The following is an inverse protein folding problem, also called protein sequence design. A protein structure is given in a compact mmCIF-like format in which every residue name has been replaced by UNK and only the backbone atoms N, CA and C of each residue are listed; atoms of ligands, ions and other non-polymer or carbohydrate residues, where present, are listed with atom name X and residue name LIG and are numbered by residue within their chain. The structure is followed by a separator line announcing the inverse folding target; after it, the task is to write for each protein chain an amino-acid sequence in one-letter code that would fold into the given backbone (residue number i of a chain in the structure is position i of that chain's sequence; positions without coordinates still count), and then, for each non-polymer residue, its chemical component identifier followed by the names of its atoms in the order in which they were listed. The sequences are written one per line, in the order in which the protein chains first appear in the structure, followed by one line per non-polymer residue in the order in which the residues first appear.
data_IF_259407381325
#
_entry.id   IF_259407381325
#
_cell.length_a   1.000
_cell.length_b   1.000
_cell.length_c   1.000
_cell.angle_alpha   90.00
_cell.angle_beta   90.00
_cell.angle_gamma   90.00
#
_symmetry.space_group_name_H-M   'P 1'
#
loop_
_entity.id
_entity.type
_entity.pdbx_description
1 polymer ?
#
# COMPACT_ATOMS: atom_id res chain seq x y z
N UNK A 1 12.94 41.15 -20.53
CA UNK A 1 12.49 40.33 -19.28
C UNK A 1 11.17 40.48 -19.86
N UNK A 2 10.59 39.28 -20.74
CA UNK A 2 8.61 39.30 -20.83
C UNK A 2 8.65 37.91 -20.07
N UNK A 3 8.12 38.97 -18.84
CA UNK A 3 6.88 38.10 -18.05
C UNK A 3 6.14 36.94 -18.60
N UNK A 4 6.17 36.12 -18.81
CA UNK A 4 5.19 34.77 -18.91
C UNK A 4 3.79 34.68 -18.32
N UNK A 5 3.29 35.43 -18.47
CA UNK A 5 1.60 35.26 -17.35
C UNK A 5 1.54 33.89 -17.26
N UNK A 6 1.65 33.63 -16.52
CA UNK A 6 0.77 32.12 -16.26
C UNK A 6 -0.07 32.05 -16.69
N UNK A 7 -0.45 30.64 -17.36
CA UNK A 7 -1.91 30.42 -18.27
C UNK A 7 -2.68 30.47 -16.82
N UNK A 8 -4.01 31.10 -17.34
CA UNK A 8 -5.35 31.29 -16.21
C UNK A 8 -5.72 29.53 -16.40
N UNK A 9 -5.97 29.79 -15.04
CA UNK A 9 -6.46 28.38 -14.50
C UNK A 9 -8.47 28.26 -14.83
N UNK A 10 -8.12 28.40 -16.03
CA UNK A 10 -9.42 27.40 -16.85
C UNK A 10 -9.81 26.40 -16.36
N UNK A 11 -11.05 26.56 -15.22
CA UNK A 11 -11.59 25.30 -14.25
C UNK A 11 -10.91 24.02 -15.25
N UNK A 12 -10.14 23.42 -14.87
CA UNK A 12 -9.80 22.36 -15.93
C UNK A 12 -10.92 20.99 -15.11
N UNK A 13 -11.87 20.58 -15.77
CA UNK A 13 -13.17 20.25 -15.08
C UNK A 13 -12.68 18.55 -14.93
N UNK A 14 -12.70 18.38 -13.55
CA UNK A 14 -12.34 17.62 -12.91
C UNK A 14 -13.14 16.17 -13.59
N UNK A 15 -12.80 15.28 -14.81
CA UNK A 15 -13.30 14.43 -15.67
C UNK A 15 -12.67 13.41 -15.21
N UNK A 16 -14.33 12.56 -14.34
CA UNK A 16 -14.59 11.31 -13.71
C UNK A 16 -13.81 10.33 -15.06
N UNK A 17 -12.96 9.60 -14.50
CA UNK A 17 -13.23 8.33 -15.62
C UNK A 17 -14.16 6.98 -15.20
N UNK A 18 -15.33 7.26 -16.16
CA UNK A 18 -16.56 6.79 -15.80
C UNK A 18 -16.12 5.07 -15.52
N UNK A 19 -15.72 4.47 -16.78
CA UNK A 19 -15.52 2.94 -16.41
C UNK A 19 -14.91 2.57 -15.44
N UNK A 20 -13.88 3.56 -15.04
CA UNK A 20 -13.08 3.22 -13.79
C UNK A 20 -13.74 2.92 -12.68
N UNK A 21 -14.74 4.09 -12.51
CA UNK A 21 -15.03 4.49 -11.23
C UNK A 21 -16.45 3.16 -11.12
N UNK A 22 -17.35 3.04 -11.90
CA UNK A 22 -18.15 2.43 -12.14
C UNK A 22 -17.88 0.94 -11.76
N UNK A 23 -16.90 0.48 -12.87
CA UNK A 23 -16.47 -1.11 -12.47
C UNK A 23 -15.58 -0.84 -11.43
N UNK A 24 -14.98 -0.28 -10.66
CA UNK A 24 -14.32 -0.47 -9.34
C UNK A 24 -14.97 -0.46 -8.38
N UNK A 25 -16.41 0.49 -8.51
CA UNK A 25 -17.60 0.77 -7.34
C UNK A 25 -18.61 -0.58 -7.66
N UNK A 26 -18.66 -0.98 -8.58
CA UNK A 26 -19.44 -2.34 -8.90
C UNK A 26 -18.74 -3.45 -8.31
N UNK A 27 -17.72 -4.08 -8.04
CA UNK A 27 -16.80 -5.01 -8.01
C UNK A 27 -16.57 -4.87 -5.97
N UNK A 28 -16.01 -3.79 -6.06
CA UNK A 28 -16.38 -3.24 -4.44
C UNK A 28 -17.42 -3.62 -3.40
N UNK A 29 -18.42 -3.12 -4.29
CA UNK A 29 -19.95 -3.39 -3.86
C UNK A 29 -20.33 -4.74 -4.05
N UNK A 30 -19.95 -5.44 -4.33
CA UNK A 30 -20.14 -6.90 -4.83
C UNK A 30 -19.52 -7.83 -3.71
N UNK A 31 -17.91 -7.58 -3.97
CA UNK A 31 -17.52 -8.22 -2.67
C UNK A 31 -17.51 -7.91 -1.54
N UNK A 32 -17.95 -6.70 -1.12
CA UNK A 32 -18.41 -6.20 0.10
C UNK A 32 -19.81 -6.91 0.47
N UNK A 33 -20.68 -6.82 -0.45
CA UNK A 33 -22.01 -7.71 -0.66
C UNK A 33 -21.87 -9.28 -0.06
N UNK A 34 -21.18 -10.20 -0.80
CA UNK A 34 -20.87 -11.16 -0.26
C UNK A 34 -19.92 -11.87 1.34
N UNK A 35 -19.48 -10.77 1.63
CA UNK A 35 -18.75 -10.73 2.46
C UNK A 35 -19.56 -10.14 3.44
N UNK A 36 -20.53 -9.88 3.80
CA UNK A 36 -21.37 -9.62 4.39
C UNK A 36 -22.72 -10.53 4.73
N UNK A 37 -22.97 -10.85 3.43
CA UNK A 37 -24.36 -11.63 3.78
C UNK A 37 -23.64 -13.44 3.76
N UNK A 38 -22.65 -13.60 3.76
CA UNK A 38 -22.37 -15.04 3.81
C UNK A 38 -21.15 -15.03 4.27
N UNK A 39 -20.69 -14.03 5.78
CA UNK A 39 -19.32 -14.52 6.46
C UNK A 39 -18.60 -15.84 6.42
N UNK A 40 -19.21 -16.81 6.98
CA UNK A 40 -18.75 -18.07 7.52
C UNK A 40 -18.36 -18.67 5.96
N UNK A 41 -18.71 -18.88 4.15
CA UNK A 41 -18.53 -19.01 3.81
C UNK A 41 -17.23 -18.25 3.33
N UNK A 42 -16.95 -16.94 3.10
CA UNK A 42 -16.60 -15.96 2.74
C UNK A 42 -15.04 -16.41 3.15
N UNK A 43 -15.42 -16.47 4.88
CA UNK A 43 -14.33 -17.02 5.66
C UNK A 43 -13.06 -17.84 4.64
N UNK A 44 -14.21 -19.01 4.64
CA UNK A 44 -14.02 -20.04 4.01
C UNK A 44 -12.72 -20.39 2.65
N UNK A 45 -13.47 -19.19 1.90
CA UNK A 45 -13.26 -19.12 0.10
C UNK A 45 -11.53 -18.22 0.49
N UNK A 46 -11.45 -17.43 1.09
CA UNK A 46 -10.46 -16.08 1.24
C UNK A 46 -9.45 -17.19 2.08
N UNK A 47 -9.96 -17.33 2.87
CA UNK A 47 -8.94 -18.85 3.34
C UNK A 47 -7.80 -19.56 2.20
N UNK A 48 -9.03 -20.43 1.79
CA UNK A 48 -8.22 -21.26 0.72
C UNK A 48 -7.55 -20.57 -0.43
N UNK A 49 -8.20 -19.70 -0.96
CA UNK A 49 -7.65 -18.58 -1.90
C UNK A 49 -6.31 -18.01 -1.25
N UNK A 50 -6.06 -17.56 -0.43
CA UNK A 50 -4.60 -17.22 0.65
C UNK A 50 -4.25 -18.42 0.37
N UNK A 51 -4.67 -19.29 1.24
CA UNK A 51 -3.25 -20.80 1.20
C UNK A 51 -3.06 -21.07 -0.08
N UNK A 52 -3.97 -21.55 -0.97
CA UNK A 52 -3.30 -21.41 -2.21
C UNK A 52 -2.44 -20.45 -3.13
N UNK A 53 -2.49 -19.16 -2.77
CA UNK A 53 -1.54 -18.38 -3.29
C UNK A 53 -0.20 -18.39 -2.60
N UNK A 54 -0.46 -18.57 -1.46
CA UNK A 54 1.28 -18.87 -0.62
C UNK A 54 1.94 -19.96 -1.12
N UNK A 55 0.72 -21.12 -1.25
CA UNK A 55 1.56 -22.56 -2.18
C UNK A 55 2.18 -22.36 -2.85
N UNK A 56 1.43 -21.90 -4.46
CA UNK A 56 1.90 -21.89 -5.76
C UNK A 56 2.76 -20.42 -6.05
N UNK A 57 2.72 -19.32 -4.85
CA UNK A 57 3.40 -17.82 -5.44
C UNK A 57 4.43 -17.48 -4.38
N UNK A 58 4.58 -18.17 -3.46
CA UNK A 58 5.33 -17.74 -1.65
C UNK A 58 6.54 -17.63 -2.58
N UNK A 59 7.24 -18.61 -3.06
CA UNK A 59 8.50 -18.58 -3.76
C UNK A 59 8.72 -17.08 -4.45
N UNK A 60 7.74 -16.87 -5.45
CA UNK A 60 7.83 -16.06 -6.02
C UNK A 60 7.67 -14.39 -5.90
N UNK A 61 6.89 -14.59 -4.84
CA UNK A 61 7.13 -13.31 -4.08
C UNK A 61 7.86 -12.89 -2.84
N UNK A 62 8.40 -13.83 -2.75
CA UNK A 62 10.01 -13.68 -2.13
C UNK A 62 11.13 -12.84 -3.06
N UNK A 63 11.07 -13.69 -4.17
CA UNK A 63 11.85 -13.19 -5.29
C UNK A 63 11.61 -11.87 -5.75
N UNK A 64 10.31 -12.03 -5.78
CA UNK A 64 10.09 -10.16 -6.34
C UNK A 64 10.54 -9.52 -5.17
N UNK A 65 10.01 -9.50 -4.27
CA UNK A 65 10.30 -8.70 -2.69
C UNK A 65 12.29 -7.98 -2.80
N UNK A 66 12.83 -9.22 -2.79
CA UNK A 66 14.64 -8.74 -3.32
C UNK A 66 14.72 -8.43 -4.44
N UNK A 67 14.31 -8.67 -5.61
CA UNK A 67 14.60 -8.58 -6.70
C UNK A 67 14.37 -6.59 -6.65
N UNK A 68 13.57 -6.11 -6.33
CA UNK A 68 12.77 -4.87 -6.49
C UNK A 68 13.72 -4.20 -5.01
N UNK A 69 14.13 -4.88 -4.05
CA UNK A 69 14.70 -4.13 -3.24
C UNK A 69 16.37 -3.76 -4.20
N UNK A 70 16.98 -5.07 -4.70
CA UNK A 70 18.22 -4.92 -5.27
C UNK A 70 17.91 -3.33 -6.42
N UNK A 71 16.66 -3.82 -7.22
CA UNK A 71 16.90 -2.52 -7.95
C UNK A 71 16.72 -1.52 -7.78
N UNK A 72 16.02 -0.78 -6.82
CA UNK A 72 15.62 0.18 -6.24
C UNK A 72 17.24 0.82 -5.63
N UNK A 73 17.52 -0.07 -4.74
CA UNK A 73 19.68 -0.03 -4.17
C UNK A 73 20.07 0.69 -5.49
N UNK A 74 20.11 -0.51 -6.69
CA UNK A 74 20.96 -0.05 -7.96
C UNK A 74 20.51 1.14 -8.38
N UNK A 75 19.22 1.19 -9.00
CA UNK A 75 18.53 2.91 -9.34
C UNK A 75 19.21 3.69 -8.27
N UNK A 76 19.43 4.34 -6.90
CA UNK A 76 19.70 4.86 -6.17
C UNK A 76 20.93 5.41 -6.01
N UNK A 77 22.08 4.07 -6.60
CA UNK A 77 23.35 4.09 -6.47
C UNK A 77 23.83 4.22 -8.02
N UNK A 78 22.91 4.42 -8.91
CA UNK A 78 23.68 4.41 -10.12
C UNK A 78 23.62 5.66 -10.80
N UNK A 79 23.93 6.08 -11.64
CA UNK A 79 23.80 7.71 -12.40
C UNK A 79 22.28 7.89 -12.83
N UNK A 80 21.14 6.88 -12.38
CA UNK A 80 19.71 7.19 -12.72
C UNK A 80 19.33 8.05 -11.09
N UNK A 81 20.10 7.66 -9.78
CA UNK A 81 19.54 8.56 -8.69
C UNK A 81 19.64 9.71 -8.96
N UNK A 82 20.62 10.41 -9.71
CA UNK A 82 20.73 11.92 -9.88
C UNK A 82 20.02 12.57 -10.96
N UNK A 83 18.63 11.58 -11.60
CA UNK A 83 18.05 12.57 -11.86
C UNK A 83 16.69 13.12 -11.27
N UNK A 84 16.41 14.19 -11.25
CA UNK A 84 15.48 15.14 -10.30
C UNK A 84 14.13 15.33 -11.29
N UNK A 85 13.52 14.50 -10.40
CA UNK A 85 11.60 14.54 -10.68
C UNK A 85 10.98 15.60 -10.71
N UNK A 86 11.63 16.42 -11.84
CA UNK A 86 10.67 17.53 -11.75
C UNK A 86 10.40 17.63 -13.08
N UNK A 87 9.30 18.65 -13.62
CA UNK A 87 9.41 19.83 -15.34
C UNK A 87 9.79 20.79 -15.00
N UNK A 88 10.90 20.45 -16.03
CA UNK A 88 11.80 21.50 -15.82
C UNK A 88 13.52 21.75 -14.75
N UNK A 89 14.01 20.54 -14.28
CA UNK A 89 14.43 21.11 -13.25
C UNK A 89 14.05 21.91 -11.85
N UNK A 90 13.25 22.06 -11.70
CA UNK A 90 12.73 22.55 -10.63
C UNK A 90 13.07 22.72 -9.24
N UNK A 91 12.99 23.26 -8.52
CA UNK A 91 14.09 23.22 -7.17
C UNK A 91 12.66 22.25 -6.34
N UNK A 92 12.88 21.40 -5.01
CA UNK A 92 12.23 20.69 -3.99
C UNK A 92 10.94 21.71 -3.70
N UNK A 93 10.00 21.37 -3.56
CA UNK A 93 8.60 22.64 -2.65
C UNK A 93 8.66 22.49 -1.04
N UNK A 94 9.21 21.34 -0.54
CA UNK A 94 9.84 21.45 0.53
C UNK A 94 11.14 20.91 0.83
N UNK A 95 10.87 21.99 2.41
CA UNK A 95 12.41 21.68 2.90
C UNK A 95 12.43 20.36 3.45
N UNK A 96 14.39 19.65 3.48
CA UNK A 96 14.06 18.00 3.66
C UNK A 96 13.67 17.77 4.73
N UNK A 97 13.52 18.53 6.18
CA UNK A 97 13.12 18.13 7.22
C UNK A 97 11.66 18.05 7.17
N UNK A 98 10.81 18.91 6.67
CA UNK A 98 9.63 19.04 6.35
C UNK A 98 8.82 17.95 5.40
N UNK A 99 9.48 16.97 4.63
CA UNK A 99 9.92 16.24 3.56
C UNK A 99 9.92 14.69 4.37
N UNK A 100 10.71 14.97 5.12
CA UNK A 100 11.00 13.33 5.95
C UNK A 100 10.00 13.25 7.10
N UNK A 101 9.15 14.15 8.04
CA UNK A 101 8.24 14.38 8.30
C UNK A 101 7.00 13.91 7.70
N UNK A 102 6.56 14.30 6.77
CA UNK A 102 5.70 13.94 5.74
C UNK A 102 5.78 12.43 5.50
N UNK A 103 6.77 11.97 5.00
CA UNK A 103 7.53 10.48 4.60
C UNK A 103 6.91 9.70 6.03
N UNK A 104 7.20 9.88 7.06
CA UNK A 104 7.26 9.26 8.65
C UNK A 104 5.17 9.38 8.98
N UNK A 105 4.99 10.49 8.95
CA UNK A 105 3.63 10.83 9.36
C UNK A 105 2.58 10.12 8.15
N UNK A 106 2.85 9.97 6.75
CA UNK A 106 1.95 8.97 5.88
C UNK A 106 2.21 6.92 6.17
N UNK A 107 3.65 7.15 6.65
CA UNK A 107 4.17 5.49 7.11
C UNK A 107 3.31 5.14 8.15
N UNK A 108 3.08 5.95 9.45
CA UNK A 108 2.92 5.26 11.00
C UNK A 108 0.86 5.18 10.59
N UNK A 109 0.77 3.79 10.21
CA UNK A 109 -0.59 3.65 10.44
C UNK A 109 -1.20 3.07 11.86
N UNK A 110 -2.35 2.39 12.04
CA UNK A 110 -2.82 1.71 12.96
C UNK A 110 -2.11 0.33 13.03
N UNK A 111 -1.66 0.06 11.59
CA UNK A 111 -1.14 -1.45 11.31
C UNK A 111 0.68 -2.03 12.42
N UNK A 112 0.88 -0.73 12.25
CA UNK A 112 2.18 -0.32 12.97
C UNK A 112 1.76 -0.69 15.01
N UNK A 113 0.80 0.38 15.40
CA UNK A 113 0.72 0.41 16.53
C UNK A 113 -0.02 -1.05 17.22
N UNK A 114 -0.78 -1.99 15.83
CA UNK A 114 -1.39 -3.42 16.29
C UNK A 114 -0.09 -4.43 16.00
N UNK A 115 0.74 -4.67 14.93
CA UNK A 115 1.51 -5.38 14.60
C UNK A 115 2.77 -5.23 15.20
N UNK A 116 2.94 -3.98 15.66
CA UNK A 116 4.60 -3.64 16.68
C UNK A 116 4.70 -4.17 17.52
N UNK A 117 3.39 -4.69 18.60
CA UNK A 117 3.40 -5.46 19.46
C UNK A 117 2.59 -6.63 19.13
N UNK A 118 1.79 -6.81 18.50
CA UNK A 118 1.11 -8.77 18.37
C UNK A 118 2.07 -9.19 18.03
N UNK A 119 2.89 -9.17 16.75
CA UNK A 119 3.66 -9.86 15.82
C UNK A 119 5.14 -10.41 16.31
N UNK A 120 6.19 -9.06 17.48
CA UNK A 120 7.11 -9.82 17.73
C UNK A 120 6.26 -10.95 19.26
N UNK A 121 5.39 -11.00 19.78
CA UNK A 121 4.93 -11.52 20.65
C UNK A 121 4.36 -12.99 19.85
N UNK A 122 4.14 -13.04 19.08
CA UNK A 122 3.38 -14.05 18.05
C UNK A 122 4.57 -15.02 17.42
N UNK A 123 5.64 -14.08 16.86
CA UNK A 123 6.72 -15.25 16.37
C UNK A 123 7.81 -15.62 17.92
N UNK A 124 7.75 -14.85 18.81
CA UNK A 124 8.30 -15.26 20.51
C UNK A 124 7.65 -16.57 20.35
N UNK A 125 6.12 -16.85 20.79
CA UNK A 125 5.48 -17.74 21.22
C UNK A 125 5.32 -18.97 20.58
N UNK A 126 5.31 -18.83 18.95
CA UNK A 126 5.40 -19.44 17.96
C UNK A 126 6.18 -19.54 16.62
N UNK A 127 7.56 -19.34 17.45
CA UNK A 127 8.65 -19.46 16.07
C UNK A 127 8.64 -20.35 14.99
N UNK A 128 8.93 -19.88 13.92
CA UNK A 128 8.89 -21.02 12.39
C UNK A 128 9.82 -21.94 12.89
N UNK A 129 10.45 -21.80 13.75
CA UNK A 129 11.32 -23.20 14.35
C UNK A 129 11.84 -22.96 15.85
N UNK A 130 11.97 -24.29 16.21
CA UNK A 130 12.34 -24.86 17.62
C UNK A 130 11.05 -24.22 18.67
N UNK A 131 11.48 -24.18 19.77
CA UNK A 131 10.17 -24.14 21.05
C UNK A 131 10.23 -22.54 20.95
N UNK A 132 8.82 -21.95 21.36
CA UNK A 132 8.57 -20.85 22.02
C UNK A 132 9.06 -20.25 22.97
N UNK A 133 9.43 -18.81 23.64
CA UNK A 133 9.54 -18.67 25.00
C UNK A 133 11.21 -18.53 25.47
N UNK A 134 11.63 -19.05 24.30
CA UNK A 134 13.13 -19.61 24.49
C UNK A 134 14.07 -18.04 24.24
N UNK A 135 15.14 -17.67 24.48
CA UNK A 135 16.29 -16.59 24.24
C UNK A 135 16.42 -16.23 22.60
N UNK A 136 16.43 -17.44 22.31
CA UNK A 136 16.11 -18.14 20.39
C UNK A 136 15.29 -17.52 19.86
N UNK A 137 14.35 -17.82 20.64
CA UNK A 137 12.93 -17.17 19.84
C UNK A 137 12.96 -15.78 20.02
N UNK A 138 13.11 -15.23 20.69
CA UNK A 138 12.96 -13.74 20.76
C UNK A 138 13.80 -12.90 20.20
N UNK A 139 15.36 -13.47 19.34
CA UNK A 139 16.00 -12.84 19.02
C UNK A 139 15.57 -13.50 16.95
N UNK A 140 14.57 -14.50 17.62
CA UNK A 140 14.25 -14.41 15.85
C UNK A 140 12.98 -14.21 15.76
N UNK A 141 12.26 -13.67 16.37
CA UNK A 141 10.72 -12.34 16.75
C UNK A 141 11.45 -11.35 15.91
N UNK A 142 12.52 -10.70 16.60
CA UNK A 142 12.34 -9.50 16.28
C UNK A 142 13.46 -9.75 14.92
N UNK A 143 14.20 -10.27 14.24
CA UNK A 143 14.58 -10.80 12.64
C UNK A 143 14.06 -10.71 12.10
N UNK A 144 12.85 -11.31 12.08
CA UNK A 144 11.49 -11.34 11.33
C UNK A 144 10.43 -10.35 11.43
N UNK A 145 9.89 -9.44 12.46
CA UNK A 145 9.40 -8.22 12.57
C UNK A 145 10.09 -7.36 11.90
N UNK A 146 11.86 -7.11 12.02
CA UNK A 146 12.55 -5.96 11.26
C UNK A 146 12.85 -6.54 9.45
N UNK A 147 12.38 -8.15 9.33
CA UNK A 147 12.39 -8.75 8.04
C UNK A 147 10.76 -7.65 7.14
N UNK A 148 9.68 -7.97 7.70
CA UNK A 148 8.58 -7.63 7.32
C UNK A 148 8.26 -5.98 7.17
N UNK A 149 8.86 -5.23 8.12
CA UNK A 149 8.14 -3.93 8.55
C UNK A 149 10.02 -3.09 8.60
N UNK A 150 10.89 -3.49 7.83
CA UNK A 150 12.35 -3.07 7.09
C UNK A 150 12.24 -2.38 5.81
N UNK A 151 13.59 -2.90 5.45
CA UNK A 151 13.38 -2.33 4.06
C UNK A 151 12.73 -2.70 3.35
N UNK A 152 12.18 -4.09 3.06
CA UNK A 152 11.53 -4.77 2.00
C UNK A 152 10.45 -3.82 1.44
N UNK A 153 9.34 -3.71 2.63
CA UNK A 153 8.32 -2.60 2.11
C UNK A 153 8.95 -1.67 1.63
N UNK A 154 9.77 -0.76 2.17
CA UNK A 154 10.05 0.89 1.88
C UNK A 154 10.34 0.73 0.52
N UNK A 155 11.28 -0.35 -0.19
CA UNK A 155 11.47 -0.62 -1.55
C UNK A 155 10.58 -0.67 -2.19
N UNK A 156 9.39 -1.70 -2.40
CA UNK A 156 8.37 -1.49 -2.95
C UNK A 156 7.44 -0.03 -2.83
N UNK A 157 7.57 0.62 -2.44
CA UNK A 157 6.82 1.77 -1.88
C UNK A 157 7.73 2.84 -3.01
N UNK A 158 9.10 3.06 -2.71
CA UNK A 158 10.56 3.79 -3.38
C UNK A 158 10.06 3.71 -4.78
N UNK A 159 9.86 2.33 -5.45
CA UNK A 159 9.88 2.00 -6.27
C UNK A 159 8.47 2.36 -7.35
N UNK A 160 7.29 1.89 -6.40
CA UNK A 160 5.61 2.92 -7.03
C UNK A 160 5.95 4.33 -7.39
N UNK A 161 6.35 4.90 -5.76
CA UNK A 161 6.53 6.07 -6.05
C UNK A 161 7.42 7.01 -6.96
N UNK A 162 8.76 6.56 -7.22
CA UNK A 162 9.46 6.87 -8.54
C UNK A 162 9.29 6.51 -9.59
N UNK A 163 8.63 5.70 -10.27
CA UNK A 163 8.26 5.09 -11.68
C UNK A 163 6.78 6.43 -11.76
N UNK A 164 5.58 6.52 -10.47
CA UNK A 164 4.78 7.40 -10.65
C UNK A 164 5.01 9.11 -10.44
N UNK A 165 6.09 9.57 -9.82
CA UNK A 165 7.08 10.63 -9.78
C UNK A 165 7.60 10.90 -11.38
N UNK A 166 8.37 10.12 -11.93
CA UNK A 166 8.77 10.18 -13.05
C UNK A 166 7.80 10.31 -14.23
N UNK A 167 6.82 9.62 -14.44
CA UNK A 167 6.03 9.50 -15.08
C UNK A 167 5.09 11.09 -15.16
N UNK A 168 4.73 11.19 -13.93
CA UNK A 168 4.20 12.42 -14.05
C UNK A 168 4.91 14.00 -14.23
N UNK A 169 6.23 13.95 -13.34
CA UNK A 169 6.78 15.23 -13.40
C UNK A 169 7.77 14.95 -14.28
N UNK A 170 8.33 14.28 -14.97
CA UNK A 170 9.34 14.02 -15.54
C UNK A 170 8.19 13.86 -17.69
N UNK A 171 7.92 13.49 -17.72
CA UNK A 171 6.93 13.13 -18.86
C UNK A 171 5.58 13.43 -19.05
N UNK A 172 5.13 14.69 -17.81
CA UNK A 172 3.82 15.37 -18.13
C UNK A 172 2.78 14.48 -18.18
N UNK A 173 2.60 13.00 -17.62
CA UNK A 173 1.44 12.22 -17.85
C UNK A 173 0.95 12.49 -16.38
N UNK A 174 -0.51 11.97 -16.67
CA UNK A 174 -1.39 11.75 -15.63
C UNK A 174 -0.58 10.78 -14.28
N UNK A 175 -0.80 11.77 -13.64
CA UNK A 175 -0.14 10.64 -11.91
C UNK A 175 -1.25 9.75 -11.79
N UNK A 176 -1.25 8.72 -12.15
CA UNK A 176 -1.86 7.29 -12.04
C UNK A 176 -1.59 6.33 -12.49
N UNK A 177 -1.66 5.00 -12.49
CA UNK A 177 -0.89 3.76 -12.39
C UNK A 177 -0.79 3.37 -13.53
N UNK A 178 -1.90 3.09 -14.11
CA UNK A 178 -1.44 3.65 -16.05
C UNK A 178 -0.20 4.22 -16.73
N UNK A 179 -0.08 5.17 -15.81
CA UNK A 179 1.16 6.18 -16.82
C UNK A 179 2.42 5.25 -16.71
N UNK A 180 2.84 4.46 -15.46
CA UNK A 180 4.35 3.50 -15.17
C UNK A 180 3.88 2.51 -16.23
N UNK A 181 2.90 2.12 -17.24
CA UNK A 181 3.09 1.57 -17.87
C UNK A 181 3.02 1.92 -19.46
N UNK A 182 3.23 3.04 -19.39
CA UNK A 182 3.92 3.71 -20.94
C UNK A 182 5.17 3.37 -21.54
N UNK A 183 5.61 2.47 -21.20
CA UNK A 183 6.97 2.61 -21.97
C UNK A 183 6.51 1.24 -22.85
N UNK A 184 5.38 0.06 -22.13
CA UNK A 184 5.31 -1.13 -22.65
C UNK A 184 4.18 -0.71 -23.85
N UNK A 185 2.93 -0.18 -23.29
CA UNK A 185 1.85 -0.24 -23.86
C UNK A 185 1.72 0.45 -24.88
N UNK A 186 2.55 2.08 -24.51
CA UNK A 186 2.33 2.81 -24.96
C UNK A 186 1.05 3.81 -24.85
N UNK A 187 0.37 4.78 -26.01
CA UNK A 187 -0.75 4.74 -25.84
C UNK A 187 -1.98 4.00 -25.71
N UNK A 188 -2.07 3.16 -25.74
CA UNK A 188 -2.96 2.01 -25.59
C UNK A 188 -3.35 1.79 -23.91
N UNK A 189 -2.27 2.77 -22.78
CA UNK A 189 -2.67 2.86 -21.39
C UNK A 189 -3.89 3.95 -21.18
N UNK A 190 -4.45 4.72 -22.72
CA UNK A 190 -5.67 5.32 -22.23
C UNK A 190 -7.29 4.33 -22.60
N UNK A 191 -6.46 3.03 -23.05
CA UNK A 191 -8.10 2.31 -23.18
C UNK A 191 -7.95 1.59 -22.24
N UNK A 192 -8.82 0.58 -22.75
CA UNK A 192 -9.44 -0.51 -21.62
C UNK A 192 -8.16 -1.14 -20.97
N UNK A 193 -7.32 -1.67 -21.29
CA UNK A 193 -6.22 -2.30 -20.49
C UNK A 193 -5.21 -1.11 -19.47
N UNK A 194 -5.70 0.40 -19.58
CA UNK A 194 -5.13 1.15 -18.48
C UNK A 194 -6.00 1.05 -17.61
N UNK A 195 -7.61 1.33 -18.17
CA UNK A 195 -8.56 1.58 -17.09
C UNK A 195 -8.75 0.20 -16.12
N UNK A 196 -8.39 -1.18 -16.80
CA UNK A 196 -8.55 -2.40 -15.53
C UNK A 196 -7.09 -1.67 -15.02
N UNK A 197 -5.64 -1.69 -14.91
CA UNK A 197 -4.89 -1.58 -14.06
C UNK A 197 -5.42 -0.34 -13.23
N UNK A 198 -6.24 1.10 -13.53
CA UNK A 198 -6.44 1.94 -12.54
C UNK A 198 -7.19 1.46 -11.72
N UNK A 199 -8.68 0.50 -12.33
CA UNK A 199 -9.52 0.05 -11.47
C UNK A 199 -9.27 -0.86 -10.56
N UNK A 200 -7.76 -1.82 -10.91
CA UNK A 200 -7.14 -2.66 -10.24
C UNK A 200 -6.86 -1.90 -8.72
N UNK A 201 -5.83 -1.17 -9.45
CA UNK A 201 -5.25 -0.17 -8.34
C UNK A 201 -6.44 0.44 -7.39
N UNK A 202 -7.62 0.63 -7.65
CA UNK A 202 -8.62 1.24 -6.81
C UNK A 202 -8.95 0.37 -6.08
N UNK A 203 -9.24 -0.76 -6.28
CA UNK A 203 -9.86 -2.16 -5.58
C UNK A 203 -8.96 -2.45 -4.50
N UNK A 204 -7.60 -2.46 -4.68
CA UNK A 204 -6.40 -3.14 -3.82
C UNK A 204 -6.05 -1.96 -2.82
N UNK A 205 -6.54 -0.75 -3.39
CA UNK A 205 -6.49 0.38 -2.23
C UNK A 205 -7.32 0.31 -1.20
N UNK A 206 -8.38 0.24 -1.54
CA UNK A 206 -10.21 0.26 -0.93
C UNK A 206 -9.94 -1.14 -0.11
N UNK A 207 -9.52 -2.13 -0.58
CA UNK A 207 -9.69 -2.92 0.07
C UNK A 207 -8.21 -3.11 1.52
N UNK A 208 -7.01 -2.60 1.54
CA UNK A 208 -5.96 -2.32 2.34
C UNK A 208 -6.77 -1.41 3.47
N UNK A 209 -7.52 -0.49 2.68
CA UNK A 209 -8.03 1.01 3.46
C UNK A 209 -9.06 0.29 4.60
N UNK A 210 -9.55 -0.74 4.16
CA UNK A 210 -11.08 -1.25 4.96
C UNK A 210 -10.34 -1.98 6.10
N UNK A 211 -9.14 -3.00 5.87
CA UNK A 211 -8.50 -4.16 6.71
C UNK A 211 -8.29 -3.42 7.70
N UNK A 212 -7.12 -2.28 7.34
CA UNK A 212 -6.92 -1.52 9.06
C UNK A 212 -7.40 -0.59 9.61
N UNK A 213 -9.13 -0.10 8.85
CA UNK A 213 -9.91 0.33 9.24
C UNK A 213 -10.17 -0.63 10.44
N UNK A 214 -10.59 -1.91 9.86
CA UNK A 214 -11.18 -2.82 10.89
C UNK A 214 -10.61 -3.59 11.93
N UNK A 215 -8.83 -3.30 11.79
CA UNK A 215 -8.12 -3.65 13.13
C UNK A 215 -8.18 -2.40 13.56
N UNK A 216 -8.47 -1.24 13.49
CA UNK A 216 -8.80 0.14 13.90
C UNK A 216 -9.68 0.04 15.22
N UNK A 217 -10.76 -0.33 14.53
CA UNK A 217 -12.03 -0.72 15.02
C UNK A 217 -12.08 -1.73 16.16
N UNK A 218 -10.83 -2.85 15.93
CA UNK A 218 -11.08 -4.02 16.73
C UNK A 218 -10.22 -3.37 18.02
N UNK A 219 -9.01 -2.51 17.97
CA UNK A 219 -7.69 -2.02 18.94
C UNK A 219 -8.91 -1.36 19.73
N UNK A 220 -9.66 -0.12 19.38
CA UNK A 220 -10.72 0.91 20.02
C UNK A 220 -11.76 -0.05 21.12
N UNK A 221 -12.27 -1.12 20.23
CA UNK A 221 -13.37 -1.59 21.36
C UNK A 221 -12.40 -2.73 22.21
N UNK A 222 -11.30 -2.94 22.31
CA UNK A 222 -10.17 -3.93 23.32
C UNK A 222 -9.96 -2.45 24.31
N UNK A 223 -9.32 -1.32 23.87
CA UNK A 223 -9.13 -0.28 24.98
C UNK A 223 -10.29 0.06 25.47
N UNK A 224 -11.57 0.20 24.92
CA UNK A 224 -12.73 0.91 25.48
C UNK A 224 -12.89 -0.20 26.51
N UNK A 225 -13.32 -1.67 26.30
CA UNK A 225 -13.71 -2.51 26.99
C UNK A 225 -12.49 -2.77 28.53
N UNK A 226 -10.96 -2.35 28.02
CA UNK A 226 -10.43 -2.77 29.12
C UNK A 226 -10.32 -1.18 29.80
N UNK A 227 -10.62 0.09 29.37
CA UNK A 227 -10.89 1.37 30.53
C UNK A 227 -12.38 1.27 30.85
N UNK A 228 -13.04 0.75 30.25
CA UNK A 228 -14.32 1.17 30.72
C UNK A 228 -15.42 0.17 30.70
N UNK A 229 -14.77 -1.25 30.94
CA UNK A 229 -15.37 -2.11 30.90
C UNK A 229 -16.69 -2.28 30.07
N UNK A 230 -16.45 -1.59 28.96
CA UNK A 230 -17.88 -1.46 27.79
C UNK A 230 -17.94 -2.72 27.12
N UNK A 231 -18.54 -3.69 27.19
CA UNK A 231 -18.46 -4.77 26.58
C UNK A 231 -18.52 -4.45 25.12
N UNK A 232 -17.73 -5.81 24.39
CA UNK A 232 -17.38 -5.99 23.06
C UNK A 232 -18.37 -6.75 22.12
N UNK A 233 -19.12 -6.06 21.53
CA UNK A 233 -19.98 -6.47 20.84
C UNK A 233 -20.43 -5.93 19.09
N UNK A 234 -20.94 -6.44 18.16
CA UNK A 234 -21.07 -5.60 17.04
C UNK A 234 -21.54 -4.25 17.15
N UNK A 235 -22.61 -4.04 18.04
CA UNK A 235 -23.44 -2.77 18.13
C UNK A 235 -22.50 -1.21 18.83
N UNK A 236 -20.96 -1.92 19.39
CA UNK A 236 -20.01 -0.94 20.10
C UNK A 236 -19.00 -0.75 18.57
N UNK A 237 -18.94 -1.83 17.85
CA UNK A 237 -17.97 -1.72 16.72
C UNK A 237 -18.84 -0.50 15.40
N UNK A 238 -20.25 -0.58 15.40
CA UNK A 238 -20.79 -0.10 14.53
C UNK A 238 -21.12 1.08 14.89
N UNK A 239 -21.50 1.53 15.69
CA UNK A 239 -21.35 2.94 16.59
C UNK A 239 -20.32 4.20 16.77
#
# INVERSE_FOLDING_TARGET
MTTKTPPSLDEESVRLNVPVFFGSAAVILLLGSLVVLFPAASKQWLNAAQSWVADVFGWYYMLLMVACMVFVFWLALSRFGHIRLSQDDEPPQFSYPSWVAMLFSSGIGIALVYYGAYEPLDHFLSPPEGSGGSVQAARQAMALTFLHWGLHGWALYALIATALAYFAYCRGLPLALRSALYPIFGERIHGGAGHLVDSFGILVTVISMVTNLGIGALLVNSGLFYLFDIPQSTGVLLA
#
